data_IF_557932479174
#
_entry.id   IF_557932479174
#
_cell.length_a   1.000
_cell.length_b   1.000
_cell.length_c   1.000
_cell.angle_alpha   90.00
_cell.angle_beta   90.00
_cell.angle_gamma   90.00
#
_symmetry.space_group_name_H-M   'P 1'
#
loop_
_entity.id
_entity.type
_entity.pdbx_description
1 polymer ?
#
# COMPACT_ATOMS: atom_id res chain seq x y z
N UNK A 1 16.38 6.57 13.90
CA UNK A 1 16.74 6.25 14.83
C UNK A 1 18.34 4.38 14.61
N UNK A 2 18.96 4.56 15.04
CA UNK A 2 19.66 3.66 14.77
C UNK A 2 19.43 2.43 15.44
N UNK A 3 18.42 2.09 16.60
CA UNK A 3 18.29 1.07 17.34
C UNK A 3 17.00 0.68 17.42
N UNK A 4 15.97 0.98 15.93
CA UNK A 4 14.94 0.51 16.01
C UNK A 4 13.87 0.75 16.91
N UNK A 5 14.14 1.69 18.08
CA UNK A 5 13.21 2.21 18.84
C UNK A 5 12.09 3.40 18.44
N UNK A 6 11.21 3.18 18.64
CA UNK A 6 9.66 3.69 18.52
C UNK A 6 10.08 5.69 18.70
N UNK A 7 10.16 6.03 17.76
CA UNK A 7 10.59 7.97 17.82
C UNK A 7 8.92 8.41 19.33
N UNK A 8 7.86 7.71 19.24
CA UNK A 8 6.78 8.05 20.08
C UNK A 8 6.07 6.74 20.84
N UNK A 9 5.83 6.78 22.04
CA UNK A 9 4.80 5.87 22.69
C UNK A 9 3.68 5.48 21.72
N UNK A 10 3.85 4.26 21.33
CA UNK A 10 2.67 3.53 20.50
C UNK A 10 1.05 3.44 21.25
N UNK A 11 1.11 4.13 22.95
CA UNK A 11 -0.02 4.14 23.73
C UNK A 11 -0.23 4.94 23.83
N UNK A 12 0.21 6.52 22.91
CA UNK A 12 0.17 7.75 23.83
C UNK A 12 -1.28 7.89 22.76
N UNK A 13 -2.44 8.75 23.31
CA UNK A 13 -3.31 9.25 23.16
C UNK A 13 -3.46 10.39 21.96
N UNK A 14 -2.62 11.43 22.38
CA UNK A 14 -2.28 12.24 21.18
C UNK A 14 -2.14 11.99 19.75
N UNK A 15 -0.99 11.37 19.81
CA UNK A 15 0.14 11.61 18.06
C UNK A 15 0.27 10.51 18.44
N UNK A 16 -0.10 9.51 17.20
CA UNK A 16 0.14 7.94 17.26
C UNK A 16 0.93 8.05 16.20
N UNK A 17 2.21 7.21 16.17
CA UNK A 17 3.17 6.62 15.17
C UNK A 17 2.91 6.01 13.99
N UNK A 18 1.98 5.96 13.77
CA UNK A 18 1.21 4.93 12.93
C UNK A 18 0.01 5.08 12.42
N UNK A 19 -0.77 4.36 11.23
CA UNK A 19 -1.65 4.66 10.32
C UNK A 19 -2.65 3.71 10.14
N UNK A 20 -3.96 3.78 10.14
CA UNK A 20 -5.14 2.60 10.48
C UNK A 20 -4.67 2.41 9.09
N UNK A 21 -5.08 0.91 8.57
CA UNK A 21 -5.29 0.56 7.13
C UNK A 21 -6.55 -0.46 7.35
N UNK A 22 -7.55 0.07 6.79
CA UNK A 22 -8.73 -0.95 7.03
C UNK A 22 -9.09 -1.74 5.36
N UNK A 23 -9.58 -2.45 5.66
CA UNK A 23 -9.72 -3.61 4.32
C UNK A 23 -11.11 -4.00 4.72
N UNK A 24 -12.19 -3.67 4.22
CA UNK A 24 -13.27 -4.08 3.57
C UNK A 24 -13.59 -5.27 2.34
N UNK A 25 -14.03 -6.09 2.14
CA UNK A 25 -14.08 -6.71 1.53
C UNK A 25 -16.25 -7.06 1.19
N UNK A 26 -16.53 -6.94 0.32
CA UNK A 26 -18.05 -7.82 -0.47
C UNK A 26 -17.76 -8.55 -1.14
N UNK A 27 -18.36 -9.61 -0.67
CA UNK A 27 -18.57 -11.06 -1.30
C UNK A 27 -18.83 -12.34 0.20
N UNK A 28 -18.95 -13.33 -0.55
CA UNK A 28 -19.31 -15.09 0.24
C UNK A 28 -18.14 -15.31 0.41
N UNK A 29 -17.01 -15.19 -0.31
CA UNK A 29 -16.24 -16.16 -0.34
C UNK A 29 -15.42 -15.65 0.72
N UNK A 30 -15.28 -16.32 2.05
CA UNK A 30 -14.25 -16.64 2.95
C UNK A 30 -12.79 -17.08 2.88
N UNK A 31 -12.70 -17.37 1.73
CA UNK A 31 -11.12 -17.65 1.93
C UNK A 31 -10.59 -16.86 1.32
N UNK A 32 -11.06 -15.78 0.60
CA UNK A 32 -10.10 -14.75 -0.33
C UNK A 32 -8.94 -13.90 0.89
N UNK A 33 -9.33 -13.59 2.08
CA UNK A 33 -8.62 -13.29 2.94
C UNK A 33 -8.60 -14.03 4.35
N UNK A 34 -8.25 -15.54 3.95
CA UNK A 34 -7.51 -16.29 5.26
C UNK A 34 -6.58 -16.66 5.58
N UNK A 35 -5.52 -15.67 5.23
CA UNK A 35 -4.04 -15.33 5.87
C UNK A 35 -4.27 -14.12 6.93
N UNK A 36 -5.08 -13.02 6.42
CA UNK A 36 -5.75 -12.06 7.27
C UNK A 36 -6.82 -11.61 8.22
N UNK A 37 -7.41 -13.06 8.13
CA UNK A 37 -8.78 -13.59 9.23
C UNK A 37 -8.20 -13.49 10.41
N UNK A 38 -8.80 -13.19 11.68
CA UNK A 38 -8.66 -12.64 12.97
C UNK A 38 -7.28 -13.00 13.49
N UNK A 39 -6.80 -12.01 12.28
CA UNK A 39 -5.35 -11.60 13.22
C UNK A 39 -5.08 -9.85 12.40
N UNK A 40 -4.12 -9.23 13.41
CA UNK A 40 -3.82 -7.61 13.53
C UNK A 40 -2.40 -8.02 12.50
N UNK A 41 -2.36 -7.43 11.40
CA UNK A 41 -1.27 -7.62 10.59
C UNK A 41 -0.44 -6.21 11.12
N UNK A 42 0.62 -5.84 11.42
CA UNK A 42 1.80 -4.60 11.18
C UNK A 42 2.54 -4.35 9.81
N UNK A 43 2.74 -3.91 9.29
CA UNK A 43 3.31 -3.06 8.18
C UNK A 43 4.33 -2.46 8.92
N UNK A 44 5.90 -2.67 8.72
CA UNK A 44 6.61 -1.98 9.06
C UNK A 44 7.34 -1.34 7.55
N UNK A 45 7.67 -0.22 7.72
CA UNK A 45 8.55 0.37 6.02
C UNK A 45 9.18 1.72 6.74
N UNK A 46 10.11 1.97 5.96
CA UNK A 46 11.13 3.47 6.05
C UNK A 46 10.24 4.36 5.82
N UNK A 47 9.77 5.61 6.66
CA UNK A 47 9.49 6.65 6.33
C UNK A 47 10.23 7.19 4.93
N UNK A 48 9.23 7.55 3.71
CA UNK A 48 9.48 8.32 2.96
C UNK A 48 10.04 9.82 2.85
N UNK A 49 11.28 10.44 2.52
CA UNK A 49 11.36 11.66 2.40
C UNK A 49 9.87 12.57 1.88
N UNK A 50 9.54 11.85 0.71
CA UNK A 50 8.06 12.45 0.20
C UNK A 50 7.05 12.05 1.32
N UNK A 51 6.35 13.42 1.37
CA UNK A 51 5.19 13.79 2.67
C UNK A 51 4.33 12.78 2.25
N UNK A 52 3.61 12.02 3.23
CA UNK A 52 1.82 10.97 3.00
C UNK A 52 2.01 10.20 1.80
N UNK A 53 3.48 9.70 1.72
CA UNK A 53 3.87 8.27 0.51
C UNK A 53 3.04 6.92 1.49
N UNK A 54 2.71 6.49 1.09
CA UNK A 54 2.17 5.42 1.41
C UNK A 54 3.56 4.01 1.09
N UNK A 55 4.16 3.23 1.60
CA UNK A 55 5.02 1.96 1.20
C UNK A 55 3.82 1.39 0.07
N UNK A 56 4.62 0.60 -0.73
CA UNK A 56 4.12 -0.05 -2.35
C UNK A 56 3.07 -1.29 -1.18
N UNK A 57 1.96 -0.78 -1.34
CA UNK A 57 0.60 -1.56 -0.50
C UNK A 57 0.28 -2.55 -1.36
N UNK A 58 0.60 -3.06 -2.80
CA UNK A 58 -0.31 -3.63 -3.75
C UNK A 58 0.67 -4.99 -3.73
N UNK A 59 1.99 -4.97 -3.41
CA UNK A 59 3.31 -5.99 -3.58
C UNK A 59 2.66 -6.90 -2.17
N UNK A 60 2.32 -6.43 -1.19
CA UNK A 60 1.99 -6.99 0.01
C UNK A 60 0.81 -7.53 0.32
N UNK A 61 -0.58 -6.83 -0.79
CA UNK A 61 -1.74 -7.81 -1.34
C UNK A 61 -1.45 -8.98 -1.94
N UNK A 62 -0.25 -8.94 -2.72
CA UNK A 62 -0.26 -10.37 -3.62
C UNK A 62 0.02 -11.27 -3.11
N UNK A 63 0.66 -10.73 -1.91
CA UNK A 63 1.42 -12.15 -0.95
C UNK A 63 -0.17 -12.42 0.12
N UNK A 64 -1.01 -11.55 0.23
CA UNK A 64 -1.96 -11.67 1.92
C UNK A 64 -3.28 -11.71 1.48
N UNK A 65 -3.68 -11.39 -0.09
CA UNK A 65 -5.23 -11.18 -0.76
C UNK A 65 -5.06 -12.93 -1.40
N UNK A 66 -5.77 -13.44 -1.47
CA UNK A 66 -6.10 -14.89 -2.67
C UNK A 66 -6.97 -13.79 -4.02
N UNK A 67 -6.07 -13.22 -4.67
CA UNK A 67 -6.61 -12.94 -5.85
C UNK A 67 -6.75 -13.92 -7.11
N UNK A 68 -7.89 -13.83 -8.00
CA UNK A 68 -8.01 -14.33 -9.08
C UNK A 68 -7.17 -14.40 -9.90
N UNK A 69 -6.38 -15.56 -10.79
CA UNK A 69 -5.68 -15.57 -11.11
C UNK A 69 -4.55 -15.23 -10.46
N UNK A 70 -3.82 -15.19 -9.40
CA UNK A 70 -2.69 -15.09 -8.57
C UNK A 70 -2.47 -13.46 -8.49
N UNK A 71 -2.72 -12.42 -9.50
CA UNK A 71 -2.36 -11.81 -9.58
C UNK A 71 -3.38 -10.08 -9.24
N UNK A 72 -2.38 -9.30 -9.20
CA UNK A 72 -3.30 -7.85 -8.74
C UNK A 72 -3.78 -7.38 -10.19
N UNK A 73 -5.08 -7.40 -10.80
CA UNK A 73 -5.14 -6.67 -12.33
C UNK A 73 -6.88 -6.00 -12.07
N UNK A 74 -6.73 -4.94 -12.84
CA UNK A 74 -7.55 -3.97 -13.17
C UNK A 74 -7.77 -3.41 -11.32
N UNK A 75 -6.93 -2.99 -10.40
CA UNK A 75 -7.44 -2.18 -9.47
C UNK A 75 -7.49 -0.65 -9.87
N UNK A 76 -8.53 -0.25 -8.62
CA UNK A 76 -8.41 1.56 -8.59
C UNK A 76 -7.56 2.11 -7.55
N UNK A 77 -6.89 2.87 -8.14
CA UNK A 77 -6.61 3.65 -6.52
C UNK A 77 -7.17 5.44 -6.39
N UNK A 78 -7.61 6.03 -5.55
CA UNK A 78 -8.31 7.34 -5.46
C UNK A 78 -7.48 7.97 -4.82
N UNK A 79 -7.15 9.64 -5.26
CA UNK A 79 -6.05 10.54 -5.10
C UNK A 79 -4.64 10.26 -4.75
N UNK A 80 -4.44 9.27 -6.16
CA UNK A 80 -3.34 8.34 -6.54
C UNK A 80 -2.31 9.74 -6.80
N UNK A 81 -0.78 9.69 -6.74
CA UNK A 81 0.21 10.66 -6.86
C UNK A 81 1.40 10.09 -8.03
N UNK A 82 0.76 8.54 -7.54
CA UNK A 82 1.76 7.69 -8.95
C UNK A 82 1.03 6.97 -9.58
N UNK A 83 1.71 6.23 -10.81
CA UNK A 83 1.44 5.27 -11.65
C UNK A 83 1.61 3.77 -10.95
N UNK A 84 0.86 3.05 -10.71
CA UNK A 84 1.14 1.63 -10.39
C UNK A 84 0.81 0.60 -11.88
N UNK A 85 1.65 -0.31 -12.26
CA UNK A 85 1.30 -1.29 -13.06
C UNK A 85 -0.46 -1.99 -12.71
N UNK A 86 -1.44 -1.99 -13.74
CA UNK A 86 -2.54 -2.60 -13.59
C UNK A 86 -3.45 -1.89 -12.42
N UNK A 87 -2.65 -1.14 -12.23
CA UNK A 87 -4.13 0.38 -11.75
C UNK A 87 -4.55 1.42 -12.65
N UNK A 88 -5.85 1.65 -12.91
CA UNK A 88 -6.22 3.02 -12.55
C UNK A 88 -5.85 3.71 -11.79
N UNK A 89 -5.59 4.86 -12.01
CA UNK A 89 -5.05 6.13 -10.72
C UNK A 89 -6.26 6.98 -11.40
N UNK A 90 -6.57 7.99 -10.00
CA UNK A 90 -7.91 8.70 -10.08
C UNK A 90 -6.73 9.85 -9.15
N UNK A 91 -6.53 11.25 -9.71
CA UNK A 91 -5.93 11.86 -8.49
C UNK A 91 -6.03 13.69 -9.39
N UNK A 92 -5.55 14.67 -8.42
CA UNK A 92 -5.34 15.54 -9.17
C UNK A 92 -3.73 16.17 -9.63
N UNK A 93 -3.08 14.97 -8.70
CA UNK A 93 -1.45 15.09 -9.31
C UNK A 93 -1.06 13.36 -9.39
N UNK A 94 -1.61 12.76 -10.29
CA UNK A 94 -1.43 11.35 -10.52
C UNK A 94 -0.05 11.14 -10.87
N UNK A 95 0.51 11.85 -11.79
CA UNK A 95 1.76 12.07 -12.06
C UNK A 95 3.04 12.69 -11.34
N UNK A 96 3.03 12.77 -10.48
CA UNK A 96 3.42 14.14 -9.53
C UNK A 96 4.80 13.53 -8.79
N UNK A 97 4.82 11.78 -8.72
CA UNK A 97 5.89 11.49 -8.08
C UNK A 97 6.60 10.47 -9.03
N UNK A 98 6.15 10.58 -10.53
CA UNK A 98 6.98 9.90 -11.02
C UNK A 98 8.51 9.92 -11.65
N UNK A 99 9.09 8.97 -11.62
CA UNK A 99 10.65 9.39 -11.67
C UNK A 99 10.73 9.00 -13.14
N UNK A 100 11.81 9.13 -13.61
CA UNK A 100 11.78 8.62 -15.14
C UNK A 100 12.80 7.67 -15.03
N UNK A 101 13.44 7.43 -14.21
CA UNK A 101 14.40 6.51 -13.67
C UNK A 101 13.79 5.23 -13.54
N UNK A 102 12.39 5.32 -13.34
CA UNK A 102 11.70 4.26 -13.46
C UNK A 102 10.82 3.65 -14.47
N UNK A 103 11.58 3.85 -15.47
CA UNK A 103 10.62 3.40 -17.06
C UNK A 103 12.14 3.30 -17.84
N UNK A 104 11.91 1.69 -18.60
CA UNK A 104 12.72 1.43 -19.53
C UNK A 104 11.94 2.27 -21.11
N UNK A 105 13.41 2.71 -22.17
CA UNK A 105 12.63 3.26 -23.10
C UNK A 105 12.38 2.17 -23.81
N UNK A 106 11.06 2.16 -24.80
CA UNK A 106 10.75 1.29 -25.37
C UNK A 106 11.03 1.47 -26.75
N UNK A 107 11.80 1.06 -27.49
CA UNK A 107 12.31 1.09 -29.00
C UNK A 107 11.19 0.34 -29.57
N UNK A 108 10.91 0.99 -30.89
CA UNK A 108 9.35 0.56 -31.23
C UNK A 108 10.45 0.16 -32.94
#
# INVERSE_FOLDING_TARGET
TRSGEPVLDLTSLDKKSYETLILGYTGNDDDRFSSLKNTTKIICSIPALIHSTKPALHILFQDLINFPNNDIDHCLEIYARNLLPNFTSIGNEVLKHQSIDLFEEITI
#
